data_IF_791528140675
#
_entry.id   IF_791528140675
#
_cell.length_a   1.000
_cell.length_b   1.000
_cell.length_c   1.000
_cell.angle_alpha   90.00
_cell.angle_beta   90.00
_cell.angle_gamma   90.00
#
_symmetry.space_group_name_H-M   'P 1'
#
loop_
_entity.id
_entity.type
_entity.pdbx_description
1 polymer ?
#
# COMPACT_ATOMS: atom_id res chain seq x y z
N UNK A 1 -28.04 6.62 -5.59
CA UNK A 1 -27.76 6.97 -4.06
C UNK A 1 -27.27 5.65 -3.91
N UNK A 2 -26.40 5.34 -3.05
CA UNK A 2 -25.83 4.24 -2.34
C UNK A 2 -25.86 4.75 -0.95
N UNK A 3 -26.81 3.55 -0.18
CA UNK A 3 -27.71 2.99 1.02
C UNK A 3 -26.32 2.66 2.04
N UNK A 4 -25.99 4.06 2.47
CA UNK A 4 -24.49 4.14 3.60
C UNK A 4 -25.19 3.29 4.38
N UNK A 5 -24.57 2.12 4.72
CA UNK A 5 -24.79 1.10 6.12
C UNK A 5 -24.91 1.99 7.97
N UNK A 6 -25.27 1.25 8.56
CA UNK A 6 -25.26 2.00 10.22
C UNK A 6 -24.14 2.42 10.54
N UNK A 7 -22.79 0.76 10.43
CA UNK A 7 -21.62 0.87 10.46
C UNK A 7 -21.13 2.27 9.71
N UNK A 8 -21.09 2.67 8.63
CA UNK A 8 -20.36 3.66 8.06
C UNK A 8 -20.74 5.11 8.48
N UNK A 9 -22.07 4.97 8.88
CA UNK A 9 -22.64 6.49 9.01
C UNK A 9 -21.80 6.28 10.41
N UNK A 10 -21.74 5.35 11.37
CA UNK A 10 -21.00 5.63 12.84
C UNK A 10 -19.41 6.07 12.52
N UNK A 11 -19.29 5.32 11.70
CA UNK A 11 -17.44 5.59 11.45
C UNK A 11 -17.27 6.85 10.42
N UNK A 12 -18.09 7.37 9.98
CA UNK A 12 -18.13 8.97 9.17
C UNK A 12 -18.16 9.82 10.53
N UNK A 13 -19.16 9.78 11.67
CA UNK A 13 -19.24 10.61 12.78
C UNK A 13 -18.66 10.77 13.71
N UNK A 14 -16.86 9.25 13.60
CA UNK A 14 -16.45 9.52 14.98
C UNK A 14 -15.65 10.59 15.22
N UNK A 15 -15.77 11.15 16.63
CA UNK A 15 -15.23 12.26 17.12
C UNK A 15 -13.37 12.52 17.28
N UNK A 16 -12.88 11.04 17.36
CA UNK A 16 -11.79 11.16 17.39
C UNK A 16 -10.94 10.31 15.92
N UNK A 17 -9.93 10.22 15.38
CA UNK A 17 -9.40 9.47 14.48
C UNK A 17 -8.33 8.24 15.41
N UNK A 18 -8.41 7.48 15.29
CA UNK A 18 -7.06 6.55 15.27
C UNK A 18 -5.92 6.36 14.71
N UNK A 19 -4.48 6.43 15.36
CA UNK A 19 -3.24 6.60 14.58
C UNK A 19 -3.63 5.67 13.39
N UNK A 20 -4.02 4.45 13.57
CA UNK A 20 -4.24 4.02 12.53
C UNK A 20 -5.02 4.22 10.99
N UNK A 21 -6.02 5.03 11.20
CA UNK A 21 -6.83 6.08 10.54
C UNK A 21 -5.55 7.18 10.15
N UNK A 22 -5.02 7.66 10.53
CA UNK A 22 -4.04 8.29 10.48
C UNK A 22 -3.36 8.54 9.45
N UNK A 23 -2.41 7.21 9.87
CA UNK A 23 -1.43 6.48 9.01
C UNK A 23 -2.09 6.07 7.58
N UNK A 24 -2.95 5.72 7.84
CA UNK A 24 -3.78 5.07 6.11
C UNK A 24 -4.19 6.22 5.53
N UNK A 25 -4.60 7.04 5.70
CA UNK A 25 -5.04 8.07 5.25
C UNK A 25 -3.99 8.60 4.41
N UNK A 26 -2.60 8.96 5.29
CA UNK A 26 -1.34 9.66 4.93
C UNK A 26 -0.99 8.86 3.82
N UNK A 27 -0.52 7.07 3.68
CA UNK A 27 -0.22 6.33 2.92
C UNK A 27 -1.59 6.21 1.82
N UNK A 28 -2.50 6.80 2.12
CA UNK A 28 -3.65 6.85 0.72
C UNK A 28 -3.44 7.77 -0.24
N UNK A 29 -3.10 9.35 0.44
CA UNK A 29 -2.04 10.24 -0.56
C UNK A 29 -0.86 10.34 -0.88
N UNK A 30 -0.16 9.16 0.01
CA UNK A 30 1.20 9.50 -0.46
C UNK A 30 1.80 8.71 -1.98
N UNK A 31 0.66 7.34 -1.77
CA UNK A 31 0.80 6.22 -3.01
C UNK A 31 0.53 6.64 -4.05
N UNK A 32 0.77 6.54 -5.52
CA UNK A 32 0.50 6.90 -6.33
C UNK A 32 -0.51 6.18 -7.28
N UNK A 33 -2.11 5.65 -6.33
CA UNK A 33 -2.08 4.37 -6.92
C UNK A 33 -2.82 4.57 -8.27
N UNK A 34 -3.32 5.34 -9.17
CA UNK A 34 -2.96 5.42 -10.45
C UNK A 34 -2.01 5.25 -11.21
N UNK A 35 -1.21 5.37 -11.15
CA UNK A 35 0.21 4.76 -11.71
C UNK A 35 0.14 3.24 -11.34
N UNK A 36 0.45 2.78 -10.36
CA UNK A 36 0.31 1.13 -9.93
C UNK A 36 -0.86 0.95 -10.80
N UNK A 37 -2.13 0.88 -10.09
CA UNK A 37 -2.83 0.10 -11.31
C UNK A 37 -2.70 0.20 -12.59
N UNK A 38 -2.63 1.27 -13.42
CA UNK A 38 -1.64 1.25 -14.65
C UNK A 38 -0.73 0.54 -15.45
N UNK A 39 0.07 0.08 -14.52
CA UNK A 39 1.23 -0.90 -14.99
C UNK A 39 0.78 -2.70 -14.25
N UNK A 40 -0.08 -2.59 -13.87
CA UNK A 40 -1.00 -4.18 -13.37
C UNK A 40 -2.30 -4.53 -13.72
N UNK A 41 -2.76 -3.32 -15.19
CA UNK A 41 -4.25 -4.01 -15.58
C UNK A 41 -3.83 -4.43 -17.07
N UNK A 42 -2.96 -4.62 -16.83
CA UNK A 42 -2.02 -4.82 -18.38
C UNK A 42 -2.28 -6.95 -18.37
N UNK A 43 -2.13 -6.88 -17.01
CA UNK A 43 -2.19 -8.32 -16.51
C UNK A 43 -3.19 -8.64 -15.77
N UNK A 44 -4.10 -8.08 -15.09
CA UNK A 44 -5.10 -8.42 -14.26
C UNK A 44 -6.41 -8.95 -14.94
N UNK A 45 -6.99 -10.00 -14.52
CA UNK A 45 -7.85 -10.57 -15.16
C UNK A 45 -8.86 -9.90 -15.59
N UNK A 46 -9.74 -9.74 -16.70
CA UNK A 46 -10.93 -9.25 -16.27
C UNK A 46 -12.55 -9.70 -16.27
N UNK A 47 -12.08 -11.10 -15.59
CA UNK A 47 -13.42 -12.09 -15.63
C UNK A 47 -14.43 -11.98 -16.72
N UNK A 48 -13.96 -13.33 -17.68
CA UNK A 48 -14.74 -13.31 -18.35
C UNK A 48 -15.71 -14.59 -18.10
N UNK A 49 -15.70 -15.52 -16.97
CA UNK A 49 -16.32 -16.78 -16.65
C UNK A 49 -16.08 -17.03 -14.98
N UNK A 50 -17.18 -17.17 -14.37
CA UNK A 50 -17.49 -17.22 -12.86
C UNK A 50 -17.37 -15.85 -11.72
N UNK A 51 -16.80 -16.08 -10.86
CA UNK A 51 -17.06 -14.98 -9.83
C UNK A 51 -16.20 -13.96 -10.32
N UNK A 52 -16.60 -13.05 -10.13
CA UNK A 52 -15.79 -11.74 -11.15
C UNK A 52 -14.24 -11.46 -10.12
N UNK A 53 -13.36 -11.11 -10.42
CA UNK A 53 -11.86 -10.96 -9.76
C UNK A 53 -12.47 -9.50 -8.93
N UNK A 54 -11.78 -9.64 -7.58
CA UNK A 54 -11.52 -8.65 -6.38
C UNK A 54 -11.56 -7.26 -7.47
N UNK A 55 -11.78 -6.14 -7.12
CA UNK A 55 -11.30 -4.95 -7.57
C UNK A 55 -9.85 -4.98 -7.62
N UNK A 56 -9.01 -4.62 -8.46
CA UNK A 56 -7.30 -4.27 -8.78
C UNK A 56 -7.10 -3.05 -7.50
N UNK A 57 -8.02 -2.38 -7.57
CA UNK A 57 -7.75 -1.22 -6.76
C UNK A 57 -7.53 -2.02 -4.88
N UNK A 58 -8.49 -2.38 -4.96
CA UNK A 58 -8.73 -2.82 -3.63
C UNK A 58 -7.82 -4.35 -3.18
N UNK A 59 -7.26 -5.05 -3.88
CA UNK A 59 -6.15 -5.86 -3.66
C UNK A 59 -4.74 -5.12 -4.01
N UNK A 60 -4.33 -4.31 -4.83
CA UNK A 60 -3.31 -3.45 -4.50
C UNK A 60 -3.36 -3.16 -2.66
N UNK A 61 -4.25 -2.31 -2.95
CA UNK A 61 -4.30 -1.73 -1.02
C UNK A 61 -3.79 -2.78 0.00
N UNK A 62 -4.96 -4.35 -0.44
CA UNK A 62 -5.05 -5.39 0.72
C UNK A 62 -3.10 -5.54 0.71
N UNK A 63 -2.33 -5.23 -0.34
CA UNK A 63 -1.20 -5.88 -0.29
C UNK A 63 -0.07 -5.14 0.23
N UNK A 64 -0.53 -3.81 -0.12
CA UNK A 64 0.22 -2.62 0.60
C UNK A 64 0.30 -2.85 1.60
N UNK A 65 -1.22 -2.90 2.58
CA UNK A 65 -1.46 -2.93 4.24
C UNK A 65 -0.41 -4.48 4.59
N UNK A 66 -0.75 -5.16 3.86
CA UNK A 66 0.49 -6.82 4.25
C UNK A 66 1.87 -5.80 4.52
N UNK A 67 2.40 -4.90 3.47
CA UNK A 67 3.72 -4.47 3.54
C UNK A 67 4.00 -3.41 4.49
N UNK A 68 2.53 -2.57 4.68
CA UNK A 68 2.92 -1.53 5.95
C UNK A 68 2.65 -1.95 7.49
N UNK A 69 2.33 -3.06 7.66
CA UNK A 69 2.13 -3.69 8.95
C UNK A 69 2.93 -5.25 9.48
N UNK A 70 3.55 -5.68 8.42
CA UNK A 70 4.56 -7.37 7.99
C UNK A 70 3.36 -8.18 8.49
N UNK A 71 2.33 -8.26 7.39
CA UNK A 71 0.99 -9.04 7.52
C UNK A 71 1.51 -9.84 7.04
N UNK A 72 1.27 -11.48 7.64
CA UNK A 72 1.13 -12.50 6.68
C UNK A 72 -0.15 -13.03 5.40
N UNK A 73 -0.17 -13.36 4.73
CA UNK A 73 -2.04 -13.78 4.09
C UNK A 73 -2.77 -14.32 5.08
N UNK A 74 -2.61 -14.91 5.96
CA UNK A 74 -4.12 -14.98 6.91
C UNK A 74 -4.18 -13.97 7.75
N UNK A 75 -3.10 -13.03 8.32
CA UNK A 75 -2.93 -12.36 9.74
C UNK A 75 -3.62 -11.06 8.76
N UNK A 76 -3.83 -10.78 7.35
CA UNK A 76 -4.51 -10.21 6.93
C UNK A 76 -6.02 -10.41 6.76
N UNK A 77 -6.37 -11.52 6.55
CA UNK A 77 -7.39 -11.62 6.39
C UNK A 77 -8.12 -11.54 7.32
N UNK A 78 -7.79 -11.94 8.37
CA UNK A 78 -8.55 -11.88 9.60
C UNK A 78 -8.16 -10.31 10.22
N UNK A 79 -7.59 -9.49 10.14
CA UNK A 79 -7.47 -7.83 9.99
C UNK A 79 -8.72 -7.28 8.88
N UNK A 80 -9.25 -7.80 7.81
CA UNK A 80 -10.08 -7.11 7.22
C UNK A 80 -11.18 -7.39 7.59
N UNK A 81 -11.53 -8.30 8.05
CA UNK A 81 -12.48 -9.08 9.18
C UNK A 81 -12.83 -8.05 10.41
N UNK A 82 -11.86 -7.88 10.84
CA UNK A 82 -11.95 -7.40 12.39
C UNK A 82 -11.69 -6.03 12.68
N UNK A 83 -10.99 -5.47 11.42
CA UNK A 83 -10.40 -3.89 11.66
C UNK A 83 -11.31 -2.84 10.76
N UNK A 84 -11.83 -2.12 10.79
CA UNK A 84 -12.70 -1.44 10.02
C UNK A 84 -12.09 -0.34 9.22
N UNK A 85 -11.57 -0.08 9.79
CA UNK A 85 -10.21 0.47 9.31
C UNK A 85 -9.11 0.62 8.07
N UNK A 86 -9.11 -0.47 8.36
CA UNK A 86 -8.01 -1.57 6.81
C UNK A 86 -9.29 -1.85 5.82
N UNK A 87 -10.03 -2.71 6.20
CA UNK A 87 -11.62 -2.49 5.13
C UNK A 87 -11.70 -0.94 4.37
N UNK A 88 -12.24 -0.30 5.29
CA UNK A 88 -12.17 1.20 4.91
C UNK A 88 -11.35 1.55 3.69
N UNK A 89 -9.82 1.50 4.10
CA UNK A 89 -8.86 1.93 3.43
C UNK A 89 -8.72 0.98 1.63
N UNK A 90 -9.07 -0.28 2.19
CA UNK A 90 -9.07 -1.73 0.93
C UNK A 90 -10.38 -1.02 -0.03
N UNK A 91 -11.41 -0.13 0.47
CA UNK A 91 -12.38 -0.04 -0.05
C UNK A 91 -13.65 -1.05 -0.60
N UNK A 92 -13.37 -1.97 0.61
CA UNK A 92 -14.28 -3.21 0.70
C UNK A 92 -15.36 -3.10 1.75
N UNK A 93 -16.64 -4.47 1.63
CA UNK A 93 -17.39 -4.36 2.42
C UNK A 93 -17.17 -5.95 2.91
N UNK A 94 -17.83 -5.73 4.27
CA UNK A 94 -18.05 -7.21 4.90
C UNK A 94 -18.84 -7.91 4.21
N UNK A 95 -19.80 -8.07 3.29
CA UNK A 95 -20.10 -8.61 2.90
C UNK A 95 -18.89 -9.76 1.56
N UNK A 96 -18.22 -8.90 1.63
CA UNK A 96 -17.14 -9.60 0.27
C UNK A 96 -15.61 -9.40 0.72
N UNK A 97 -15.35 -9.90 1.71
CA UNK A 97 -13.68 -10.25 1.90
C UNK A 97 -12.77 -11.05 0.83
N UNK A 98 -11.42 -10.43 0.43
CA UNK A 98 -10.74 -11.76 0.20
C UNK A 98 -10.63 -12.66 1.56
N UNK A 99 -10.25 -14.21 1.30
CA UNK A 99 -9.93 -14.88 1.77
C UNK A 99 -8.54 -15.23 1.44
N UNK A 100 -7.72 -15.61 2.41
CA UNK A 100 -6.27 -16.02 2.31
C UNK A 100 -5.74 -16.58 0.69
N UNK A 101 -6.22 -17.35 0.78
CA UNK A 101 -6.15 -17.85 -1.27
C UNK A 101 -5.83 -16.78 -1.65
N UNK A 102 -7.19 -15.98 -1.93
CA UNK A 102 -7.01 -15.31 -2.55
C UNK A 102 -6.02 -13.80 -2.48
N UNK A 103 -5.60 -13.43 -1.22
CA UNK A 103 -4.61 -12.60 -1.29
C UNK A 103 -2.87 -13.61 -1.73
N UNK A 104 -3.04 -14.64 -1.59
CA UNK A 104 -1.50 -15.83 -1.75
C UNK A 104 -2.11 -15.22 -3.38
N UNK A 105 -3.29 -16.25 -4.25
CA UNK A 105 -3.20 -15.78 -5.42
C UNK A 105 -2.54 -14.49 -6.28
N UNK A 106 -3.06 -13.18 -5.75
CA UNK A 106 -2.86 -11.78 -5.86
C UNK A 106 -0.81 -11.60 -5.78
N UNK A 107 -0.46 -11.74 -4.27
CA UNK A 107 0.97 -12.09 -4.40
C UNK A 107 1.71 -12.60 -5.07
N UNK A 108 1.19 -14.03 -5.86
CA UNK A 108 1.87 -14.67 -6.60
C UNK A 108 1.87 -14.14 -8.17
N UNK A 109 0.43 -13.49 -8.77
CA UNK A 109 0.16 -13.15 -9.60
C UNK A 109 1.26 -12.13 -9.54
N UNK A 110 1.61 -10.83 -9.06
CA UNK A 110 2.59 -9.79 -8.99
C UNK A 110 4.11 -10.34 -8.71
N UNK A 111 4.29 -11.63 -8.38
CA UNK A 111 5.66 -12.28 -8.33
C UNK A 111 6.14 -12.60 -10.06
N UNK A 112 4.73 -13.92 -10.39
CA UNK A 112 5.30 -13.97 -11.62
C UNK A 112 5.25 -13.04 -12.98
N UNK A 113 4.93 -12.08 -12.89
CA UNK A 113 4.76 -10.68 -13.45
C UNK A 113 5.78 -10.02 -13.27
N UNK A 114 6.93 -9.86 -11.99
CA UNK A 114 8.07 -9.29 -11.72
C UNK A 114 7.43 -7.47 -11.45
N UNK A 115 6.14 -7.89 -11.19
CA UNK A 115 5.66 -6.47 -10.69
C UNK A 115 6.00 -5.80 -9.38
N UNK A 116 6.21 -6.52 -8.10
CA UNK A 116 6.38 -5.85 -7.14
C UNK A 116 8.06 -4.85 -7.05
N UNK A 117 8.65 -5.62 -8.18
CA UNK A 117 10.08 -4.36 -8.62
C UNK A 117 9.83 -2.70 -9.15
N UNK A 118 8.57 -3.35 -10.16
CA UNK A 118 8.24 -1.68 -10.88
C UNK A 118 7.01 -1.56 -10.14
N UNK A 119 6.52 -1.42 -9.49
CA UNK A 119 6.04 -0.68 -8.30
C UNK A 119 6.84 0.10 -7.51
N UNK A 120 7.65 -1.25 -6.20
CA UNK A 120 8.76 -0.14 -5.48
C UNK A 120 9.02 0.95 -6.57
N UNK A 121 9.55 0.82 -7.20
CA UNK A 121 10.50 1.59 -8.56
C UNK A 121 9.09 2.88 -8.35
N UNK A 122 8.18 2.70 -9.10
CA UNK A 122 7.23 3.35 -8.86
C UNK A 122 7.17 4.39 -8.46
N UNK A 123 6.90 4.21 -7.06
CA UNK A 123 6.33 4.86 -5.46
C UNK A 123 7.45 5.76 -5.56
N UNK A 124 8.43 4.68 -5.65
CA UNK A 124 10.00 5.80 -4.91
C UNK A 124 9.87 7.02 -5.85
N UNK A 125 9.97 6.74 -7.37
CA UNK A 125 10.05 7.91 -8.67
C UNK A 125 9.04 9.12 -8.03
N UNK A 126 7.65 8.23 -7.53
CA UNK A 126 6.73 9.69 -7.21
C UNK A 126 7.05 10.12 -5.92
N UNK A 127 7.44 9.66 -4.89
CA UNK A 127 8.38 10.11 -3.52
C UNK A 127 9.58 11.00 -3.66
N UNK A 128 10.57 11.14 -4.83
CA UNK A 128 11.59 11.59 -4.97
C UNK A 128 11.08 13.14 -5.23
N UNK A 129 9.95 13.31 -5.94
CA UNK A 129 9.55 15.05 -6.33
C UNK A 129 9.20 15.42 -4.88
N UNK A 130 9.21 14.49 -4.24
CA UNK A 130 8.50 15.50 -2.76
C UNK A 130 9.58 15.42 -2.06
N UNK A 131 10.79 14.66 -2.13
CA UNK A 131 11.95 14.69 -1.64
C UNK A 131 12.15 13.52 -0.91
N UNK A 132 11.28 12.65 -0.78
CA UNK A 132 11.39 11.39 -0.07
C UNK A 132 11.85 10.22 -0.96
N UNK A 133 12.24 9.33 -0.13
CA UNK A 133 12.35 7.81 -0.48
C UNK A 133 11.72 6.67 0.13
N UNK A 134 11.80 5.49 -0.18
CA UNK A 134 11.49 4.61 0.32
C UNK A 134 12.81 2.92 0.27
N UNK A 135 13.38 2.45 1.51
CA UNK A 135 14.53 2.16 1.25
C UNK A 135 13.66 0.20 1.12
N UNK A 136 14.35 -0.45 0.29
CA UNK A 136 14.30 -1.95 0.40
C UNK A 136 14.48 -2.38 1.78
N UNK A 137 13.56 -2.63 2.38
CA UNK A 137 13.61 -3.38 3.51
C UNK A 137 12.38 -3.46 4.84
N UNK A 138 11.67 -1.83 4.97
CA UNK A 138 10.54 -2.03 5.16
C UNK A 138 9.51 -0.55 5.00
N UNK A 139 8.81 -1.13 4.21
CA UNK A 139 7.39 -0.09 3.91
C UNK A 139 6.59 -0.41 5.21
N UNK A 140 6.82 -0.95 6.54
CA UNK A 140 7.11 -1.00 7.89
C UNK A 140 7.34 0.09 8.44
N UNK A 141 8.48 0.84 7.99
CA UNK A 141 8.74 1.79 8.90
C UNK A 141 9.44 3.34 8.18
N UNK A 142 8.58 3.58 7.60
CA UNK A 142 8.25 4.59 6.79
C UNK A 142 8.59 6.15 7.41
N UNK A 143 10.05 5.56 8.13
CA UNK A 143 10.76 6.94 8.10
C UNK A 143 10.70 8.17 6.84
N UNK A 144 9.91 9.11 6.36
CA UNK A 144 10.03 9.45 5.60
C UNK A 144 11.66 10.56 5.42
N UNK A 145 13.00 9.70 5.35
CA UNK A 145 14.38 10.35 5.01
C UNK A 145 14.29 11.30 3.76
N UNK A 146 14.92 12.57 4.36
CA UNK A 146 15.29 12.95 2.76
C UNK A 146 16.22 12.27 2.37
N UNK A 147 16.13 12.93 1.03
CA UNK A 147 16.58 12.50 0.03
C UNK A 147 17.95 13.47 0.54
N UNK A 148 19.03 12.36 0.54
CA UNK A 148 20.67 13.03 0.33
C UNK A 148 21.15 14.49 -0.20
N UNK A 149 21.25 15.28 0.06
CA UNK A 149 21.72 16.29 -1.21
C UNK A 149 22.93 15.53 -1.88
N UNK A 150 22.52 15.44 -3.26
CA UNK A 150 23.42 15.03 -4.21
C UNK A 150 24.67 15.80 -4.96
N UNK A 151 25.55 15.31 -3.96
CA UNK A 151 27.26 15.44 -4.18
C UNK A 151 27.54 14.28 -5.01
N UNK A 152 27.77 14.61 -6.46
CA UNK A 152 28.25 13.74 -7.33
C UNK A 152 29.90 13.87 -7.20
N UNK A 153 30.34 12.50 -7.11
CA UNK A 153 31.89 12.55 -7.10
C UNK A 153 32.51 12.50 -8.49
N UNK A 154 33.84 12.80 -8.82
CA UNK A 154 34.34 13.13 -10.24
C UNK A 154 34.35 12.12 -10.54
N UNK A 155 34.27 10.57 -10.27
CA UNK A 155 34.00 9.64 -11.35
C UNK A 155 32.56 9.25 -11.29
N UNK A 156 31.39 9.71 -11.09
CA UNK A 156 29.62 9.06 -11.31
C UNK A 156 29.51 8.29 -10.67
N UNK A 157 29.88 7.50 -9.59
CA UNK A 157 29.44 6.67 -8.58
C UNK A 157 29.10 7.23 -7.57
N UNK A 158 27.46 6.80 -7.14
CA UNK A 158 27.03 7.65 -6.32
C UNK A 158 27.44 6.84 -5.09
N UNK A 159 28.10 7.83 -4.57
CA UNK A 159 28.67 7.28 -3.03
C UNK A 159 28.05 7.69 -1.59
N UNK A 160 27.69 6.72 -1.26
CA UNK A 160 26.47 6.78 0.30
C UNK A 160 27.63 7.02 0.99
N UNK A 161 27.61 8.65 1.66
CA UNK A 161 27.97 9.38 2.97
C UNK A 161 27.69 9.40 3.31
N UNK A 162 28.04 9.08 5.10
CA UNK A 162 27.23 8.28 6.02
C UNK A 162 26.63 9.85 6.82
N UNK A 163 25.26 9.76 6.51
CA UNK A 163 24.69 10.78 7.35
C UNK A 163 23.70 10.28 8.71
N UNK A 164 23.91 11.11 9.69
CA UNK A 164 24.13 10.46 11.16
C UNK A 164 22.46 10.80 11.41
N UNK A 165 22.42 9.19 12.58
CA UNK A 165 21.41 9.22 12.99
C UNK A 165 20.93 10.20 14.20
N UNK A 166 19.07 11.29 13.76
CA UNK A 166 18.92 12.18 14.51
C UNK A 166 17.54 10.77 14.74
N UNK A 167 17.82 10.62 16.54
CA UNK A 167 16.97 10.08 17.51
C UNK A 167 16.17 11.00 17.40
N UNK A 168 14.80 10.16 17.54
CA UNK A 168 13.64 11.43 18.35
C UNK A 168 12.82 10.11 19.41
N UNK A 169 13.24 10.58 20.86
CA UNK A 169 12.45 10.08 21.89
C UNK A 169 10.59 9.74 21.33
#
# INVERSE_FOLDING_TARGET
MSQITFSEAEYQNKKRKTRREIFLERMDKLIPWKQLEKKVTRYYPKGQTGRPPYPLSAMLRVHCMQLFYNLSDPAMEDALYEIESMRHFAGLKLDRLPDETTILKFRHFLERHGLGKALFKEVNKHLEKSGLMLRKGSIVDATIISAPSSTKNESGQRVFGDAGYLGIQ
#
